data_IF_120533763279
#
_entry.id   IF_120533763279
#
_cell.length_a   1.000
_cell.length_b   1.000
_cell.length_c   1.000
_cell.angle_alpha   90.00
_cell.angle_beta   90.00
_cell.angle_gamma   90.00
#
_symmetry.space_group_name_H-M   'P 1'
#
loop_
_entity.id
_entity.type
_entity.pdbx_description
1 polymer ?
#
# COMPACT_ATOMS: atom_id res chain seq x y z
N UNK A 1 17.84 15.04 -14.95
CA UNK A 1 19.11 15.19 -13.88
C UNK A 1 19.71 13.86 -13.85
N UNK A 2 20.91 13.28 -13.78
CA UNK A 2 20.81 11.97 -13.11
C UNK A 2 21.23 12.24 -11.29
N UNK A 3 19.89 11.48 -10.68
CA UNK A 3 19.87 11.09 -9.32
C UNK A 3 21.70 10.81 -9.11
N UNK A 4 22.45 12.14 -8.83
CA UNK A 4 23.99 12.18 -7.94
C UNK A 4 23.72 11.23 -7.08
N UNK A 5 22.76 10.77 -6.20
CA UNK A 5 22.41 10.75 -4.90
C UNK A 5 22.10 8.86 -5.29
N UNK A 6 21.68 8.67 -3.88
CA UNK A 6 21.80 6.77 -3.98
C UNK A 6 20.37 6.16 -3.90
N UNK A 7 20.26 5.69 -4.11
CA UNK A 7 18.33 4.76 -4.07
C UNK A 7 18.55 3.88 -2.57
N UNK A 8 17.58 3.98 -1.94
CA UNK A 8 17.19 3.38 -0.59
C UNK A 8 16.11 2.38 -1.01
N UNK A 9 16.05 1.14 -1.44
CA UNK A 9 15.17 -0.16 -1.34
C UNK A 9 14.95 -0.46 -0.07
N UNK A 10 13.62 -0.55 0.21
CA UNK A 10 13.32 -1.12 1.94
C UNK A 10 12.24 -2.24 1.95
N UNK A 11 12.46 -3.63 1.60
CA UNK A 11 11.22 -4.71 1.53
C UNK A 11 11.37 -5.18 3.28
N UNK A 12 9.91 -4.22 4.11
CA UNK A 12 9.33 -5.00 5.00
C UNK A 12 8.99 -6.95 5.02
N UNK A 13 9.75 -7.52 5.50
CA UNK A 13 9.49 -8.96 5.59
C UNK A 13 8.91 -9.78 7.19
N UNK A 14 8.13 -10.64 6.97
CA UNK A 14 7.89 -11.14 7.87
C UNK A 14 7.40 -12.85 7.58
N UNK A 15 8.38 -14.14 7.40
CA UNK A 15 7.69 -15.47 7.04
C UNK A 15 7.65 -15.15 5.54
N UNK A 16 8.74 -14.68 5.00
CA UNK A 16 8.43 -14.52 3.31
C UNK A 16 9.76 -15.56 2.34
N UNK A 17 9.98 -16.32 3.32
CA UNK A 17 11.05 -17.54 2.56
C UNK A 17 10.61 -17.90 0.87
N UNK A 18 9.33 -18.11 0.92
CA UNK A 18 8.94 -18.66 -0.48
C UNK A 18 9.09 -17.36 -1.58
N UNK A 19 9.48 -16.45 -1.30
CA UNK A 19 9.29 -15.40 -1.90
C UNK A 19 10.41 -14.56 -2.10
N UNK A 20 11.10 -14.20 -1.34
CA UNK A 20 12.34 -13.41 -1.11
C UNK A 20 13.44 -13.34 -1.79
N UNK A 21 13.53 -14.85 -1.75
CA UNK A 21 14.85 -14.76 -3.42
C UNK A 21 14.97 -14.26 -4.36
N UNK A 22 13.31 -14.88 -5.06
CA UNK A 22 12.99 -13.97 -6.01
C UNK A 22 12.95 -12.02 -6.18
N UNK A 23 12.65 -12.17 -5.27
CA UNK A 23 12.43 -10.42 -4.98
C UNK A 23 14.33 -9.68 -5.17
N UNK A 24 15.15 -10.37 -4.32
CA UNK A 24 16.49 -10.08 -4.48
C UNK A 24 16.61 -10.10 -5.80
N UNK A 25 16.40 -10.87 -6.38
CA UNK A 25 17.64 -12.20 -7.62
C UNK A 25 17.23 -10.64 -9.01
N UNK A 26 15.71 -9.93 -8.50
CA UNK A 26 15.07 -9.16 -9.63
C UNK A 26 15.65 -7.77 -9.30
N UNK A 27 15.55 -7.30 -7.86
CA UNK A 27 15.97 -5.74 -8.01
C UNK A 27 17.65 -5.74 -7.96
N UNK A 28 18.40 -6.95 -7.74
CA UNK A 28 19.83 -6.76 -8.33
C UNK A 28 20.25 -6.58 -9.48
N UNK A 29 19.42 -7.31 -10.41
CA UNK A 29 19.82 -7.16 -11.63
C UNK A 29 19.71 -5.80 -12.10
N UNK A 30 18.94 -4.86 -11.00
CA UNK A 30 19.46 -3.57 -11.67
C UNK A 30 20.02 -2.56 -11.15
N UNK A 31 21.25 -3.11 -10.41
CA UNK A 31 22.29 -2.67 -9.67
C UNK A 31 23.34 -1.53 -11.25
N UNK A 32 23.21 -2.67 -12.02
CA UNK A 32 24.31 -1.35 -13.41
C UNK A 32 23.48 -0.25 -13.80
N UNK A 33 22.26 -0.24 -13.32
CA UNK A 33 21.87 0.94 -13.88
C UNK A 33 21.47 1.70 -13.01
N UNK A 34 21.52 1.34 -11.60
CA UNK A 34 21.27 1.93 -9.97
C UNK A 34 22.84 1.70 -9.53
N UNK A 35 24.12 2.45 -9.54
CA UNK A 35 25.25 1.88 -8.97
C UNK A 35 25.54 2.31 -7.56
N UNK A 36 24.31 3.39 -6.64
CA UNK A 36 24.17 3.45 -5.89
C UNK A 36 23.36 2.82 -4.77
N UNK A 37 22.26 1.87 -5.09
CA UNK A 37 21.47 1.05 -4.75
C UNK A 37 21.85 0.35 -3.68
N UNK A 38 20.88 0.36 -2.38
CA UNK A 38 21.09 -0.41 -1.47
C UNK A 38 19.90 -0.65 -1.12
N UNK A 39 19.57 -2.19 -0.83
CA UNK A 39 18.72 -2.93 -0.53
C UNK A 39 18.68 -3.38 0.95
N UNK A 40 17.70 -2.70 1.30
CA UNK A 40 17.37 -3.26 2.97
C UNK A 40 16.38 -3.89 3.18
N UNK A 41 16.64 -5.85 3.54
CA UNK A 41 15.67 -6.35 3.84
C UNK A 41 15.38 -6.02 5.62
N UNK A 42 14.10 -5.68 5.75
CA UNK A 42 13.91 -5.35 7.46
C UNK A 42 12.79 -6.28 7.66
N UNK A 43 13.28 -7.23 8.62
CA UNK A 43 12.44 -8.73 8.64
C UNK A 43 12.15 -8.22 10.40
N UNK A 44 10.71 -8.52 10.49
CA UNK A 44 10.03 -8.30 11.73
C UNK A 44 10.36 -10.13 12.46
N UNK A 45 11.37 -10.22 12.61
CA UNK A 45 11.68 -11.73 13.46
C UNK A 45 11.19 -12.78 13.17
N UNK A 46 11.35 -13.41 12.01
CA UNK A 46 10.75 -14.16 10.59
C UNK A 46 11.09 -15.36 11.53
N UNK A 47 10.45 -16.60 11.28
CA UNK A 47 10.89 -18.05 11.73
C UNK A 47 10.94 -19.18 10.86
N UNK A 48 11.04 -18.67 9.76
CA UNK A 48 10.96 -19.73 8.45
C UNK A 48 12.21 -19.49 8.09
N UNK A 49 13.01 -20.01 6.98
CA UNK A 49 14.47 -19.58 6.31
C UNK A 49 14.32 -18.25 5.51
N UNK A 50 13.46 -17.41 5.61
CA UNK A 50 13.65 -16.07 5.39
C UNK A 50 15.02 -15.01 5.83
N UNK A 51 15.64 -15.42 6.99
CA UNK A 51 16.84 -14.76 7.49
C UNK A 51 17.62 -15.14 6.76
N UNK A 52 17.92 -16.95 6.82
CA UNK A 52 19.38 -17.55 6.03
C UNK A 52 19.50 -16.95 4.75
N UNK A 53 18.26 -17.10 3.86
CA UNK A 53 18.14 -16.52 2.61
C UNK A 53 18.64 -15.32 2.58
N UNK A 54 18.21 -14.38 3.36
CA UNK A 54 18.50 -12.70 3.35
C UNK A 54 20.13 -12.91 3.52
N UNK A 55 20.92 -13.38 4.32
CA UNK A 55 21.91 -13.29 4.73
C UNK A 55 23.06 -13.88 3.86
N UNK A 56 22.49 -15.00 3.35
CA UNK A 56 23.38 -15.84 1.80
C UNK A 56 23.11 -14.52 1.19
N UNK A 57 22.08 -13.84 0.50
CA UNK A 57 22.28 -13.12 -0.43
C UNK A 57 23.31 -11.86 -0.38
N UNK A 58 23.30 -11.47 1.20
CA UNK A 58 24.22 -10.30 1.71
C UNK A 58 25.83 -10.12 1.62
N UNK A 59 25.99 -12.07 1.90
CA UNK A 59 27.19 -12.18 1.47
C UNK A 59 28.03 -12.31 0.13
N UNK A 60 26.76 -12.31 -0.76
CA UNK A 60 27.31 -12.18 -1.87
C UNK A 60 27.45 -10.97 -2.80
N UNK A 61 26.28 -9.95 -2.51
CA UNK A 61 26.11 -8.96 -3.07
C UNK A 61 25.91 -7.54 -1.94
N UNK A 62 27.26 -7.02 -1.45
CA UNK A 62 27.52 -6.04 -1.22
C UNK A 62 26.22 -4.61 -0.56
N UNK A 63 25.59 -4.45 -1.48
CA UNK A 63 24.41 -3.68 -1.42
C UNK A 63 23.25 -4.30 -0.53
N UNK A 64 23.19 -5.40 -0.31
CA UNK A 64 22.10 -5.75 0.58
C UNK A 64 22.16 -6.04 1.93
N UNK A 65 21.86 -5.91 2.67
CA UNK A 65 21.70 -6.11 3.93
C UNK A 65 20.55 -5.81 4.62
N UNK A 66 20.82 -6.90 5.73
CA UNK A 66 20.08 -7.57 6.92
C UNK A 66 19.59 -6.57 7.88
N UNK A 67 17.95 -5.67 8.23
CA UNK A 67 17.83 -5.22 9.37
C UNK A 67 16.73 -5.61 10.17
N UNK A 68 17.26 -6.04 11.47
CA UNK A 68 15.93 -6.06 12.35
C UNK A 68 15.67 -5.18 12.93
N UNK A 69 13.71 -5.57 12.53
CA UNK A 69 12.61 -4.66 13.10
C UNK A 69 12.07 -5.31 14.11
N UNK A 70 12.05 -4.81 15.41
CA UNK A 70 11.92 -5.57 17.15
C UNK A 70 10.05 -4.56 16.78
N UNK A 71 10.00 -4.18 15.95
CA UNK A 71 8.57 -3.39 16.31
C UNK A 71 7.61 -4.51 15.56
N UNK A 72 7.81 -5.14 14.46
CA UNK A 72 7.24 -6.34 13.50
C UNK A 72 5.92 -5.85 12.99
N UNK A 73 6.13 -4.66 12.55
CA UNK A 73 5.68 -3.55 11.63
C UNK A 73 6.17 -2.67 10.02
N UNK A 74 4.88 -3.37 9.56
CA UNK A 74 6.04 -2.08 8.05
C UNK A 74 5.98 -0.88 8.30
N UNK A 75 5.00 -0.14 8.44
CA UNK A 75 5.95 1.53 8.86
C UNK A 75 6.88 1.67 10.03
N UNK A 76 7.31 0.87 11.17
CA UNK A 76 8.39 1.01 11.36
C UNK A 76 9.63 0.58 10.83
N UNK A 77 9.64 -0.67 9.82
CA UNK A 77 10.53 -1.26 9.35
C UNK A 77 11.22 -0.16 8.04
N UNK A 78 9.84 0.38 7.30
CA UNK A 78 10.82 1.68 6.18
C UNK A 78 11.10 2.89 7.45
N UNK A 79 10.57 2.73 8.62
CA UNK A 79 11.49 4.45 9.12
C UNK A 79 12.52 3.98 9.86
N UNK A 80 12.76 2.59 10.43
CA UNK A 80 14.21 2.02 10.75
C UNK A 80 15.27 2.14 9.56
N UNK A 81 14.67 1.35 9.00
CA UNK A 81 15.78 1.28 7.10
C UNK A 81 16.08 3.49 7.16
N UNK A 82 15.71 3.94 6.81
CA UNK A 82 15.78 5.11 6.76
C UNK A 82 16.32 5.75 7.28
N UNK A 83 16.26 5.90 8.77
CA UNK A 83 17.07 6.19 9.79
C UNK A 83 18.48 5.79 9.74
N UNK A 84 18.63 3.87 9.54
CA UNK A 84 20.27 3.36 9.60
C UNK A 84 20.64 3.57 8.26
N UNK A 85 20.11 3.89 7.02
CA UNK A 85 20.70 3.74 5.87
C UNK A 85 20.16 4.78 4.63
N UNK A 86 19.62 5.81 4.93
CA UNK A 86 19.07 6.57 4.27
C UNK A 86 19.33 8.13 3.99
N UNK A 87 20.68 8.23 5.03
CA UNK A 87 21.88 9.26 4.85
C UNK A 87 21.76 9.68 3.24
N UNK A 88 22.76 9.25 2.68
CA UNK A 88 22.99 9.35 1.76
C UNK A 88 22.15 9.13 -0.14
N UNK A 89 20.77 8.69 0.28
CA UNK A 89 20.01 8.53 -0.73
C UNK A 89 19.11 9.74 -0.85
N UNK A 90 18.69 9.84 -1.69
CA UNK A 90 17.64 10.83 -2.41
C UNK A 90 16.44 10.36 -2.65
N UNK A 91 16.25 9.37 -3.38
CA UNK A 91 15.02 8.30 -3.52
C UNK A 91 14.92 7.10 -2.31
N UNK A 92 14.05 7.13 -1.92
CA UNK A 92 13.59 6.07 -0.67
C UNK A 92 12.38 5.01 -2.07
N UNK A 93 12.37 3.52 -2.27
CA UNK A 93 11.55 2.79 -2.84
C UNK A 93 11.51 1.32 -1.47
N UNK A 94 9.83 1.51 -1.74
CA UNK A 94 9.25 0.20 -1.15
C UNK A 94 9.03 -0.36 -1.84
N UNK A 95 9.24 -1.64 -1.13
CA UNK A 95 9.07 -3.24 -1.91
C UNK A 95 8.15 -3.78 -0.92
N UNK A 96 7.30 -4.56 -1.19
CA UNK A 96 6.44 -5.79 -0.45
C UNK A 96 7.31 -6.85 -1.18
N UNK A 97 7.55 -7.95 -0.16
CA UNK A 97 8.46 -9.37 -0.04
C UNK A 97 7.81 -10.14 -1.15
N UNK A 98 6.05 -10.15 -1.27
CA UNK A 98 6.09 -11.08 -2.23
C UNK A 98 4.84 -10.23 -3.17
N UNK A 99 5.08 -9.49 -3.67
CA UNK A 99 5.01 -8.90 -4.64
C UNK A 99 5.95 -9.41 -6.10
N UNK A 100 5.29 -9.31 -7.53
CA UNK A 100 6.48 -9.37 -8.43
C UNK A 100 6.18 -8.17 -9.37
N UNK A 101 7.75 -7.60 -9.49
CA UNK A 101 7.98 -6.08 -10.05
C UNK A 101 8.85 -6.56 -11.79
N UNK A 102 8.05 -5.53 -12.54
CA UNK A 102 9.19 -5.65 -13.45
C UNK A 102 10.89 -5.34 -13.58
N UNK A 103 10.87 -6.29 -14.48
CA UNK A 103 12.85 -6.53 -14.69
C UNK A 103 13.37 -4.80 -14.36
N UNK A 104 12.85 -3.76 -14.48
CA UNK A 104 13.51 -2.28 -14.24
C UNK A 104 12.66 -1.30 -13.79
N UNK A 105 12.06 -1.81 -12.51
CA UNK A 105 11.47 -1.26 -11.44
C UNK A 105 11.73 -0.35 -10.92
N UNK A 106 12.87 -0.34 -10.16
CA UNK A 106 13.49 0.95 -9.59
C UNK A 106 13.94 1.77 -10.81
N UNK A 107 14.25 1.29 -11.59
CA UNK A 107 15.03 2.17 -12.69
C UNK A 107 13.53 3.34 -13.23
N UNK A 108 12.69 2.64 -13.30
CA UNK A 108 11.65 3.13 -13.85
C UNK A 108 10.74 3.97 -12.79
N UNK A 109 10.79 3.85 -11.70
CA UNK A 109 10.10 4.84 -10.21
C UNK A 109 11.38 5.66 -10.38
N UNK A 110 12.77 5.90 -10.02
CA UNK A 110 13.69 7.00 -10.61
C UNK A 110 12.99 7.94 -11.68
N UNK A 111 13.64 7.43 -12.67
CA UNK A 111 13.01 7.86 -13.85
C UNK A 111 11.61 8.89 -13.89
N UNK A 112 10.26 8.18 -13.19
CA UNK A 112 9.03 9.04 -12.87
C UNK A 112 9.33 10.10 -12.24
N UNK A 113 9.91 9.41 -11.02
CA UNK A 113 10.28 11.15 -10.16
C UNK A 113 10.64 12.54 -10.80
N UNK A 114 11.96 12.13 -11.83
CA UNK A 114 12.72 12.90 -12.39
C UNK A 114 11.55 13.79 -13.62
N UNK A 115 10.96 12.54 -14.50
CA UNK A 115 10.75 13.04 -15.82
C UNK A 115 8.91 14.21 -15.41
N UNK A 116 8.81 13.87 -13.91
CA UNK A 116 7.67 14.71 -13.94
C UNK A 116 8.21 16.20 -13.12
N UNK A 117 9.36 16.28 -12.86
CA UNK A 117 10.20 17.19 -12.48
C UNK A 117 10.19 18.40 -13.71
N UNK A 118 10.71 17.75 -14.60
CA UNK A 118 11.11 18.05 -16.21
C UNK A 118 10.17 18.58 -16.81
N UNK A 119 8.85 18.51 -16.54
CA UNK A 119 7.18 18.80 -17.05
C UNK A 119 7.31 20.24 -16.47
N UNK A 120 8.28 21.15 -15.87
CA UNK A 120 8.04 22.24 -16.14
C UNK A 120 7.04 23.08 -14.37
N UNK A 121 6.30 21.89 -14.52
CA UNK A 121 5.09 21.97 -12.87
C UNK A 121 6.09 21.27 -11.93
N UNK A 122 5.84 21.75 -10.94
CA UNK A 122 6.39 21.20 -9.69
C UNK A 122 6.69 20.23 -9.62
N UNK A 123 7.69 19.02 -9.59
CA UNK A 123 7.75 17.69 -9.68
C UNK A 123 6.65 16.92 -8.76
N UNK A 124 7.19 15.42 -8.96
CA UNK A 124 6.39 14.87 -7.81
C UNK A 124 7.40 14.28 -6.46
N UNK A 125 6.55 14.25 -5.23
CA UNK A 125 7.12 14.46 -4.43
C UNK A 125 6.87 12.66 -4.36
N UNK A 126 6.40 11.82 -4.45
CA UNK A 126 5.79 10.41 -4.35
C UNK A 126 5.32 9.95 -5.96
N UNK A 127 5.81 8.90 -6.19
CA UNK A 127 5.13 8.12 -6.89
C UNK A 127 4.55 6.73 -6.36
N UNK A 128 3.35 6.59 -6.74
CA UNK A 128 2.50 5.10 -6.91
C UNK A 128 1.99 4.63 -7.78
N UNK A 129 1.95 3.53 -7.87
CA UNK A 129 1.70 2.50 -9.14
C UNK A 129 0.64 1.34 -9.03
N UNK A 130 0.20 1.16 -9.97
CA UNK A 130 -1.21 0.31 -10.01
C UNK A 130 -1.05 -0.97 -9.59
N UNK A 131 -1.52 -1.88 -8.87
CA UNK A 131 -1.27 -3.37 -8.56
C UNK A 131 -2.57 -4.32 -9.21
N UNK A 132 -2.06 -4.72 -10.32
CA UNK A 132 -2.72 -5.91 -10.87
C UNK A 132 -2.66 -7.22 -9.94
N UNK A 133 -3.72 -7.57 -9.35
CA UNK A 133 -4.13 -8.52 -9.03
C UNK A 133 -4.32 -10.19 -9.77
N UNK A 134 -3.60 -11.03 -9.48
CA UNK A 134 -3.06 -12.28 -10.03
C UNK A 134 -3.39 -13.50 -9.11
N UNK A 135 -4.32 -14.26 -9.12
CA UNK A 135 -4.81 -15.56 -8.87
C UNK A 135 -4.08 -16.64 -9.72
N UNK A 136 -3.78 -17.75 -8.64
CA UNK A 136 -3.32 -19.16 -9.04
C UNK A 136 -4.48 -19.81 -9.36
N UNK A 137 -5.36 -20.01 -8.03
CA UNK A 137 -6.49 -21.29 -7.79
C UNK A 137 -7.62 -20.27 -8.35
N UNK A 138 -8.91 -20.84 -8.18
CA UNK A 138 -10.11 -20.85 -8.23
C UNK A 138 -10.35 -19.55 -7.35
N UNK A 139 -10.62 -19.36 -6.08
CA UNK A 139 -10.63 -18.57 -4.94
C UNK A 139 -9.84 -17.30 -5.44
N UNK A 140 -8.41 -17.39 -5.54
CA UNK A 140 -7.95 -16.20 -5.80
C UNK A 140 -8.25 -15.69 -7.45
N UNK A 141 -8.74 -16.14 -8.24
CA UNK A 141 -8.81 -15.61 -9.54
C UNK A 141 -10.11 -14.71 -9.72
N UNK A 142 -10.98 -15.37 -8.72
CA UNK A 142 -12.49 -14.60 -8.47
C UNK A 142 -12.13 -13.39 -7.67
N UNK A 143 -11.55 -13.49 -6.35
CA UNK A 143 -10.85 -12.16 -5.92
C UNK A 143 -10.18 -11.50 -6.42
N UNK A 144 -9.56 -11.72 -7.66
CA UNK A 144 -8.53 -10.84 -7.87
C UNK A 144 -8.73 -10.42 -8.81
N UNK A 145 -10.61 -10.72 -9.71
CA UNK A 145 -11.45 -10.10 -10.58
C UNK A 145 -12.48 -9.20 -10.14
N UNK A 146 -12.71 -9.38 -8.48
CA UNK A 146 -13.62 -8.41 -8.02
C UNK A 146 -12.64 -7.31 -7.79
N UNK A 147 -11.34 -7.73 -7.26
CA UNK A 147 -10.22 -6.66 -6.93
C UNK A 147 -9.76 -5.36 -8.21
N UNK A 148 -10.24 -6.15 -9.44
CA UNK A 148 -9.96 -5.35 -10.41
C UNK A 148 -10.81 -4.81 -10.71
N UNK A 149 -11.94 -4.78 -10.47
CA UNK A 149 -13.80 -4.64 -10.69
C UNK A 149 -14.12 -2.96 -9.92
N UNK A 150 -14.90 -2.63 -10.70
CA UNK A 150 -15.63 -0.75 -9.81
C UNK A 150 -16.31 -1.68 -8.44
N UNK A 151 -17.17 -2.84 -8.48
CA UNK A 151 -17.82 -3.06 -7.70
C UNK A 151 -16.46 -3.12 -6.39
N UNK A 152 -16.18 -4.15 -7.08
CA UNK A 152 -15.28 -4.55 -5.26
C UNK A 152 -14.04 -3.40 -4.67
N UNK A 153 -13.74 -2.52 -5.63
CA UNK A 153 -12.55 -1.20 -5.04
C UNK A 153 -13.68 0.14 -4.75
N UNK A 154 -14.43 -0.02 -5.48
CA UNK A 154 -15.09 1.56 -5.62
C UNK A 154 -15.02 2.38 -6.67
N UNK A 155 -14.02 1.64 -7.83
CA UNK A 155 -13.24 2.98 -8.40
C UNK A 155 -11.72 3.51 -7.89
N UNK A 156 -11.43 2.44 -6.85
CA UNK A 156 -10.09 3.75 -6.37
C UNK A 156 -9.07 3.36 -7.48
N UNK A 157 -8.36 4.50 -8.15
CA UNK A 157 -7.35 4.72 -9.24
C UNK A 157 -6.12 3.98 -9.07
N UNK A 158 -5.49 3.43 -7.66
CA UNK A 158 -4.66 2.66 -7.84
C UNK A 158 -5.09 0.85 -7.82
N UNK A 159 -6.23 0.95 -8.20
CA UNK A 159 -6.66 -0.62 -8.12
C UNK A 159 -6.72 -0.94 -9.82
N UNK A 160 -6.96 0.39 -10.31
CA UNK A 160 -7.77 0.24 -11.90
C UNK A 160 -7.42 0.75 -12.61
N UNK A 161 -6.08 2.29 -12.25
CA UNK A 161 -5.87 3.05 -13.12
C UNK A 161 -4.95 2.99 -14.40
N UNK A 162 -5.62 3.37 -15.44
CA UNK A 162 -5.72 3.37 -16.57
C UNK A 162 -4.70 4.73 -17.27
N UNK A 163 -4.71 5.51 -16.57
CA UNK A 163 -4.44 6.96 -16.97
C UNK A 163 -2.97 7.27 -15.57
N UNK A 164 -2.13 7.70 -16.02
CA UNK A 164 -1.05 8.45 -15.59
C UNK A 164 -1.71 9.85 -14.54
N UNK A 165 -1.23 10.53 -13.77
CA UNK A 165 -1.54 11.71 -13.10
C UNK A 165 -1.50 12.19 -11.64
N UNK A 166 -1.17 13.01 -11.59
CA UNK A 166 -1.58 13.37 -9.84
C UNK A 166 -3.18 12.76 -9.23
N UNK A 167 -2.85 12.31 -7.77
CA UNK A 167 -3.49 11.48 -6.95
C UNK A 167 -3.42 12.19 -5.88
N UNK A 168 -4.47 11.42 -4.85
CA UNK A 168 -4.51 11.97 -3.54
C UNK A 168 -4.11 10.96 -3.00
N UNK A 169 -3.91 9.34 -3.23
CA UNK A 169 -3.49 8.32 -2.52
C UNK A 169 -3.37 7.18 -3.94
N UNK A 170 -2.12 6.32 -3.31
CA UNK A 170 -2.12 5.18 -4.50
C UNK A 170 -1.03 3.82 -3.34
N UNK A 171 -0.87 2.87 -4.26
CA UNK A 171 0.20 1.87 -3.61
C UNK A 171 1.51 2.78 -3.70
N UNK A 172 2.11 3.01 -2.76
CA UNK A 172 3.03 3.46 -2.70
C UNK A 172 4.60 2.65 -3.40
N UNK A 173 5.58 3.31 -4.17
CA UNK A 173 6.37 2.57 -4.65
C UNK A 173 7.62 3.53 -4.69
N UNK A 174 8.00 4.72 -4.66
CA UNK A 174 9.06 5.72 -4.32
C UNK A 174 8.62 7.13 -3.83
N UNK A 175 9.57 7.67 -3.14
CA UNK A 175 9.62 8.63 -2.41
C UNK A 175 10.94 9.61 -2.89
N UNK A 176 10.94 11.05 -2.88
CA UNK A 176 11.96 11.89 -2.75
C UNK A 176 12.54 11.74 -1.40
N UNK A 177 13.64 11.13 -0.60
CA UNK A 177 13.98 11.39 0.60
C UNK A 177 13.82 12.20 1.23
N UNK A 178 13.86 13.21 0.87
CA UNK A 178 13.99 14.56 2.08
C UNK A 178 12.78 14.91 2.08
N UNK A 179 11.48 14.96 1.37
CA UNK A 179 10.24 14.68 1.37
C UNK A 179 9.50 13.55 2.18
N UNK A 180 10.06 12.54 2.29
CA UNK A 180 9.64 11.28 3.30
C UNK A 180 10.19 11.52 4.81
N UNK A 181 11.31 12.27 4.90
CA UNK A 181 11.77 12.91 6.18
C UNK A 181 10.89 14.30 6.90
N UNK A 182 10.79 15.03 5.77
CA UNK A 182 9.75 16.41 6.18
C UNK A 182 8.53 15.68 6.77
N UNK A 183 8.29 14.86 5.88
CA UNK A 183 6.63 14.57 6.58
C UNK A 183 6.62 13.70 8.45
N UNK A 184 7.94 13.08 7.94
CA UNK A 184 8.19 12.50 9.49
C UNK A 184 8.19 11.05 9.20
N UNK A 185 8.22 10.50 8.39
CA UNK A 185 8.49 9.31 8.40
C UNK A 185 6.57 8.70 8.40
N UNK A 186 6.63 7.06 8.31
CA UNK A 186 5.33 6.60 8.76
C UNK A 186 4.90 6.61 9.82
N UNK A 187 3.26 6.80 10.46
CA UNK A 187 3.05 6.95 12.02
C UNK A 187 3.29 5.37 12.15
N UNK A 188 4.47 5.02 12.87
CA UNK A 188 4.49 3.55 13.71
C UNK A 188 3.13 2.64 14.17
N UNK A 189 2.81 3.64 14.64
CA UNK A 189 1.08 3.38 15.71
C UNK A 189 0.15 2.23 14.84
N UNK A 190 0.43 2.29 13.07
CA UNK A 190 -0.55 2.05 12.18
C UNK A 190 0.03 0.59 11.59
N UNK A 191 -0.72 -0.50 11.88
CA UNK A 191 -0.35 -1.77 11.04
C UNK A 191 -0.90 -1.99 9.72
N UNK A 192 -1.77 -1.28 9.65
CA UNK A 192 -2.61 -0.97 8.08
C UNK A 192 -3.45 0.31 7.83
N UNK A 193 -2.97 0.32 6.62
CA UNK A 193 -3.02 2.15 6.11
C UNK A 193 -2.64 3.10 6.42
N UNK A 194 -1.37 2.80 6.99
CA UNK A 194 -0.06 3.44 7.21
C UNK A 194 -0.21 4.33 6.30
N UNK A 195 -0.23 4.06 4.63
CA UNK A 195 0.07 4.77 3.14
C UNK A 195 -0.80 5.68 3.18
N UNK A 196 -2.53 5.02 3.56
CA UNK A 196 -3.26 6.61 3.11
C UNK A 196 -2.96 8.21 4.52
N UNK A 197 -2.17 7.53 6.06
CA UNK A 197 -2.25 8.56 6.91
C UNK A 197 -0.84 9.32 6.20
N UNK A 198 -0.19 8.34 5.91
CA UNK A 198 1.32 9.33 5.17
C UNK A 198 0.78 10.21 4.35
N UNK A 199 -0.08 10.13 3.12
CA UNK A 199 -0.61 10.80 2.31
C UNK A 199 -1.35 11.69 2.40
N UNK A 200 -2.31 11.56 3.90
CA UNK A 200 -2.86 12.85 3.94
C UNK A 200 -1.50 13.76 4.70
N UNK A 201 -0.46 13.38 5.47
CA UNK A 201 0.19 14.10 5.91
C UNK A 201 1.02 15.08 5.34
N UNK A 202 1.80 14.13 4.09
CA UNK A 202 2.29 14.43 3.30
C UNK A 202 1.91 15.84 2.34
N UNK A 203 0.35 15.70 1.66
CA UNK A 203 -0.39 16.40 1.05
C UNK A 203 -0.62 17.46 2.05
N UNK A 204 -0.81 17.47 3.09
CA UNK A 204 -1.06 18.59 4.00
C UNK A 204 0.40 19.80 4.23
N UNK A 205 1.46 19.14 3.71
CA UNK A 205 2.50 19.75 3.53
C UNK A 205 3.09 20.36 2.24
N UNK A 206 1.77 20.16 1.43
CA UNK A 206 1.70 20.25 -0.25
C UNK A 206 2.81 19.39 -1.19
N UNK A 207 2.46 18.54 -0.88
CA UNK A 207 3.70 17.19 -1.07
C UNK A 207 2.96 16.79 -2.60
N UNK A 208 3.23 16.27 -3.57
CA UNK A 208 2.43 16.00 -4.99
C UNK A 208 2.84 14.27 -5.36
N UNK A 209 1.94 13.53 -5.22
CA UNK A 209 1.68 12.07 -5.76
C UNK A 209 1.43 11.98 -6.78
N UNK A 210 2.52 11.22 -7.59
CA UNK A 210 2.05 10.95 -9.27
C UNK A 210 1.77 9.19 -9.27
N UNK A 211 0.61 9.39 -10.15
CA UNK A 211 0.15 7.68 -10.03
C UNK A 211 0.95 7.67 -11.88
N UNK A 212 2.14 6.69 -11.82
CA UNK A 212 2.29 6.00 -13.30
C UNK A 212 1.87 4.27 -13.20
N UNK A 213 0.49 4.92 -14.52
CA UNK A 213 0.05 3.46 -14.69
C UNK A 213 0.85 2.50 -15.83
N UNK A 214 2.49 3.11 -16.57
CA UNK A 214 3.59 2.77 -17.20
C UNK A 214 3.90 1.40 -16.31
N UNK A 215 4.63 1.86 -14.55
CA UNK A 215 4.69 0.87 -14.20
C UNK A 215 3.64 0.18 -13.54
N UNK A 216 3.55 -1.38 -13.69
CA UNK A 216 2.44 -2.03 -12.58
C UNK A 216 3.50 -3.21 -11.62
N UNK A 217 2.71 -3.98 -10.49
CA UNK A 217 2.98 -4.27 -9.72
C UNK A 217 1.84 -5.19 -10.00
N UNK A 218 2.40 -6.52 -9.93
CA UNK A 218 1.48 -8.13 -9.92
C UNK A 218 1.09 -8.43 -8.48
N UNK A 219 0.48 -8.29 -7.77
CA UNK A 219 0.03 -9.05 -6.32
C UNK A 219 -0.84 -10.15 -6.22
N UNK A 220 -0.84 -11.23 -5.46
CA UNK A 220 -2.01 -12.13 -5.16
C UNK A 220 -2.33 -12.26 -4.25
N UNK A 221 -3.60 -11.80 -4.59
CA UNK A 221 -4.85 -11.90 -3.61
C UNK A 221 -4.78 -13.68 -2.07
N UNK A 222 -5.31 -12.94 -1.08
CA UNK A 222 -5.63 -14.49 -0.21
C UNK A 222 -5.93 -15.51 -0.81
N UNK A 223 -5.90 -16.75 -0.43
CA UNK A 223 -6.20 -17.81 -0.70
C UNK A 223 -7.34 -18.55 -0.21
N UNK A 224 -7.30 -18.08 0.65
CA UNK A 224 -8.89 -18.52 1.62
C UNK A 224 -9.99 -17.31 2.18
N UNK A 225 -11.27 -17.48 2.24
CA UNK A 225 -12.09 -16.78 2.59
C UNK A 225 -12.00 -16.17 4.50
N UNK A 226 -10.99 -16.69 4.88
CA UNK A 226 -10.80 -16.58 6.17
C UNK A 226 -9.71 -15.38 6.07
N UNK A 227 -8.70 -15.97 5.26
CA UNK A 227 -7.85 -14.76 5.13
C UNK A 227 -8.22 -13.44 4.30
N UNK A 228 -8.95 -13.88 3.43
CA UNK A 228 -9.58 -12.52 2.58
C UNK A 228 -10.44 -11.53 3.97
N UNK A 229 -10.95 -12.10 4.58
CA UNK A 229 -12.00 -11.77 5.84
C UNK A 229 -11.39 -10.94 6.69
N UNK A 230 -10.33 -11.40 7.09
CA UNK A 230 -9.20 -11.08 8.05
C UNK A 230 -8.59 -9.48 7.79
N UNK A 231 -8.04 -10.04 6.33
CA UNK A 231 -7.23 -8.59 5.53
C UNK A 231 -7.92 -7.37 5.62
N UNK A 232 -9.11 -7.57 4.92
CA UNK A 232 -10.29 -6.73 4.42
C UNK A 232 -10.63 -5.93 6.00
N UNK A 233 -11.28 -6.78 6.71
CA UNK A 233 -11.37 -6.12 8.29
C UNK A 233 -10.43 -5.39 8.66
N UNK A 234 -9.12 -5.89 8.69
CA UNK A 234 -7.86 -4.71 8.80
C UNK A 234 -7.78 -3.75 8.15
N UNK A 235 -8.25 -3.66 7.13
CA UNK A 235 -8.06 -2.70 5.98
C UNK A 235 -9.38 -1.43 6.26
N UNK A 236 -10.51 -1.97 6.74
CA UNK A 236 -11.81 -1.23 7.54
C UNK A 236 -11.45 -0.03 8.57
N UNK A 237 -10.36 -1.06 9.56
CA UNK A 237 -10.26 -0.80 10.80
C UNK A 237 -8.75 0.52 10.73
N UNK A 238 -8.34 -0.07 9.97
CA UNK A 238 -7.05 0.95 9.76
C UNK A 238 -7.90 2.36 9.09
N UNK A 239 -8.42 2.33 7.88
CA UNK A 239 -9.19 3.38 7.32
C UNK A 239 -10.12 4.28 8.47
N UNK A 240 -10.53 3.42 9.46
CA UNK A 240 -11.62 4.75 10.33
C UNK A 240 -10.85 4.81 11.30
N UNK A 241 -9.28 4.69 11.64
CA UNK A 241 -8.60 5.55 12.25
C UNK A 241 -7.96 6.45 11.62
N UNK A 242 -7.24 6.36 9.77
CA UNK A 242 -7.02 7.60 9.42
C UNK A 242 -8.15 8.74 8.89
N UNK A 243 -9.30 8.49 9.07
CA UNK A 243 -10.64 9.35 9.21
C UNK A 243 -10.57 9.85 10.69
N UNK A 244 -10.46 9.04 11.65
CA UNK A 244 -10.60 9.89 12.97
C UNK A 244 -9.47 11.30 13.04
N UNK A 245 -8.21 10.29 12.63
CA UNK A 245 -7.47 11.69 12.71
C UNK A 245 -7.47 12.85 11.65
N UNK A 246 -8.06 12.58 10.17
CA UNK A 246 -7.81 13.27 9.24
C UNK A 246 -9.22 13.61 8.77
N UNK A 247 -10.29 14.05 9.01
CA UNK A 247 -11.80 13.84 9.09
C UNK A 247 -11.72 14.48 7.34
N UNK A 248 -10.85 15.15 6.84
CA UNK A 248 -11.29 15.66 5.83
C UNK A 248 -10.75 14.73 4.46
N UNK A 249 -9.89 13.53 5.40
CA UNK A 249 -9.92 12.31 4.06
C UNK A 249 -10.47 11.70 3.83
N UNK A 250 -12.08 11.33 4.43
CA UNK A 250 -13.26 10.52 4.07
C UNK A 250 -14.19 10.80 2.87
N UNK A 251 -13.99 9.87 2.08
CA UNK A 251 -14.88 10.10 0.92
C UNK A 251 -16.25 9.79 0.88
N UNK A 252 -17.19 9.81 0.36
CA UNK A 252 -18.45 9.76 0.42
C UNK A 252 -18.68 8.22 -0.23
N UNK A 253 -18.10 7.50 -1.04
CA UNK A 253 -17.95 6.30 -1.88
C UNK A 253 -17.70 5.53 -0.36
N UNK A 254 -17.46 5.45 0.59
CA UNK A 254 -16.65 4.86 1.93
C UNK A 254 -17.45 4.70 2.86
N UNK A 255 -18.29 5.39 3.03
CA UNK A 255 -19.63 4.93 3.46
C UNK A 255 -20.55 3.89 2.99
N UNK A 256 -20.92 4.52 1.62
CA UNK A 256 -21.66 3.34 0.90
C UNK A 256 -21.81 1.74 1.71
N UNK A 257 -20.37 1.13 1.87
CA UNK A 257 -20.33 -0.27 2.59
C UNK A 257 -20.54 -0.67 3.47
N UNK A 258 -20.13 0.08 5.10
CA UNK A 258 -20.63 0.49 5.92
C UNK A 258 -22.20 0.75 6.09
N UNK A 259 -22.69 1.40 5.49
CA UNK A 259 -24.05 1.96 5.31
C UNK A 259 -25.01 1.06 4.83
N UNK A 260 -24.50 -0.01 3.82
CA UNK A 260 -25.22 -0.96 3.29
C UNK A 260 -25.45 -2.04 4.50
N UNK A 261 -24.29 -2.48 5.01
CA UNK A 261 -24.32 -3.63 6.34
C UNK A 261 -25.43 -3.03 6.80
N UNK A 262 -25.46 -1.80 7.77
CA UNK A 262 -26.61 -1.00 8.44
C UNK A 262 -27.83 -1.28 8.28
N UNK A 263 -28.31 -0.89 7.06
CA UNK A 263 -29.30 -0.78 6.17
C UNK A 263 -29.70 -2.67 6.10
N UNK A 264 -28.83 -2.73 5.19
CA UNK A 264 -29.27 -4.75 5.27
C UNK A 264 -29.56 -5.20 6.97
N UNK A 265 -28.52 -5.43 8.19
CA UNK A 265 -29.09 -5.52 9.12
C UNK A 265 -30.57 -5.23 9.87
N UNK A 266 -30.47 -3.78 9.77
CA UNK A 266 -32.08 -3.20 9.71
C UNK A 266 -33.11 -3.69 8.98
N UNK A 267 -32.85 -4.22 7.84
CA UNK A 267 -34.01 -4.61 6.75
C UNK A 267 -34.18 -6.09 7.22
N UNK A 268 -32.89 -6.78 7.70
CA UNK A 268 -33.58 -8.38 8.16
C UNK A 268 -34.40 -8.16 9.55
N UNK A 269 -33.94 -7.50 10.64
CA UNK A 269 -34.43 -7.18 11.79
C UNK A 269 -36.34 -6.85 11.69
N UNK A 270 -36.45 -5.89 10.34
CA UNK A 270 -37.71 -5.22 10.48
C UNK A 270 -38.78 -6.44 9.12
N UNK A 271 -37.95 -7.28 8.84
CA UNK A 271 -38.92 -7.88 7.93
C UNK A 271 -39.68 -9.21 8.48
N UNK A 272 -39.70 -8.89 9.50
CA UNK A 272 -40.67 -9.58 10.47
C UNK A 272 -42.18 -9.16 10.51
N UNK A 273 -42.45 -7.43 10.47
CA UNK A 273 -43.06 -7.00 10.19
C UNK A 273 -43.84 -6.71 9.28
N UNK A 274 -42.39 -6.42 7.72
CA UNK A 274 -42.37 -5.98 6.77
C UNK A 274 -41.47 -6.54 5.88
N UNK A 275 -42.14 -7.35 4.90
CA UNK A 275 -41.36 -8.28 4.35
C UNK A 275 -41.04 -7.86 3.19
N UNK A 276 -40.99 -6.55 2.66
CA UNK A 276 -40.68 -5.40 1.46
C UNK A 276 -39.31 -5.02 1.97
N UNK A 277 -38.91 -4.97 3.12
CA UNK A 277 -37.41 -4.31 3.73
C UNK A 277 -36.47 -5.32 3.17
N UNK A 278 -36.78 -6.32 2.88
CA UNK A 278 -35.85 -7.31 2.32
C UNK A 278 -35.28 -6.95 0.80
N UNK A 279 -36.45 -6.37 0.03
CA UNK A 279 -35.88 -5.77 -0.99
C UNK A 279 -34.27 -4.99 -1.45
N UNK A 280 -33.81 -4.64 -0.53
CA UNK A 280 -32.56 -3.87 -0.32
C UNK A 280 -31.87 -5.37 0.20
N UNK A 281 -31.82 -5.63 0.81
CA UNK A 281 -30.30 -6.95 0.82
C UNK A 281 -30.32 -7.79 -0.38
N UNK A 282 -31.49 -8.06 -0.91
CA UNK A 282 -32.43 -8.83 -2.51
C UNK A 282 -31.44 -8.35 -3.84
N UNK A 283 -31.77 -7.05 -3.22
CA UNK A 283 -30.97 -6.20 -4.84
C UNK A 283 -29.51 -6.47 -4.96
N UNK A 284 -29.15 -6.45 -3.56
CA UNK A 284 -27.47 -6.14 -3.41
C UNK A 284 -26.91 -7.98 -3.51
N UNK A 285 -27.82 -8.95 -3.41
CA UNK A 285 -27.26 -10.20 -3.69
C UNK A 285 -27.88 -10.49 -5.26
N UNK A 286 -28.95 -10.09 -5.58
CA UNK A 286 -28.68 -9.59 -7.23
C UNK A 286 -27.91 -9.24 -8.29
N UNK A 287 -27.21 -8.22 -7.18
CA UNK A 287 -26.07 -7.22 -7.93
C UNK A 287 -24.62 -8.10 -8.11
N UNK A 288 -24.79 -8.70 -6.69
CA UNK A 288 -23.68 -10.08 -6.43
C UNK A 288 -23.56 -11.25 -7.10
N UNK A 289 -24.85 -11.93 -7.57
CA UNK A 289 -25.01 -12.86 -8.29
C UNK A 289 -25.15 -12.51 -10.19
N UNK A 290 -24.95 -11.02 -10.51
CA UNK A 290 -24.97 -11.19 -11.49
C UNK A 290 -23.61 -10.29 -11.91
N UNK A 291 -22.52 -9.75 -10.88
CA UNK A 291 -21.21 -9.84 -11.29
C UNK A 291 -20.56 -10.61 -11.05
N UNK A 292 -21.07 -12.30 -10.66
CA UNK A 292 -20.69 -13.63 -10.85
C UNK A 292 -20.74 -14.33 -12.02
N UNK A 293 -22.01 -13.79 -12.95
CA UNK A 293 -22.21 -14.60 -14.00
C UNK A 293 -21.72 -13.21 -15.30
N UNK A 294 -21.38 -12.29 -14.94
CA UNK A 294 -20.95 -11.43 -15.59
C UNK A 294 -19.30 -11.67 -15.92
N UNK A 295 -18.39 -12.00 -14.25
CA UNK A 295 -17.35 -12.63 -14.28
C UNK A 295 -16.78 -13.92 -15.07
N UNK A 296 -17.58 -15.05 -15.03
CA UNK A 296 -18.05 -16.00 -15.39
C UNK A 296 -18.12 -16.52 -17.21
N UNK A 297 -18.98 -15.58 -17.93
CA UNK A 297 -18.81 -15.10 -19.35
C UNK A 297 -17.17 -14.59 -19.52
N UNK A 298 -17.40 -13.33 -19.21
CA UNK A 298 -16.20 -12.22 -19.46
C UNK A 298 -14.93 -13.23 -19.40
N UNK A 299 -14.66 -13.96 -18.64
CA UNK A 299 -13.48 -15.39 -18.11
C UNK A 299 -13.64 -16.38 -18.85
N UNK A 300 -14.71 -16.90 -19.19
CA UNK A 300 -14.96 -17.98 -19.44
C UNK A 300 -14.47 -19.25 -18.55
N UNK A 301 -14.55 -19.07 -17.37
CA UNK A 301 -14.05 -19.64 -16.29
C UNK A 301 -15.37 -19.65 -15.37
N UNK A 302 -15.56 -21.17 -14.44
CA UNK A 302 -16.02 -21.19 -13.56
C UNK A 302 -15.92 -20.56 -12.49
N UNK A 303 -14.63 -20.30 -11.95
CA UNK A 303 -14.16 -19.45 -11.19
C UNK A 303 -14.88 -18.07 -10.91
N UNK A 304 -15.43 -17.71 -12.01
CA UNK A 304 -16.37 -16.46 -12.16
C UNK A 304 -17.62 -16.79 -10.95
N UNK A 305 -18.00 -17.64 -10.90
CA UNK A 305 -19.25 -17.92 -9.68
C UNK A 305 -18.30 -17.80 -8.08
N UNK A 306 -17.70 -17.54 -7.64
CA UNK A 306 -17.06 -17.42 -6.83
C UNK A 306 -16.65 -15.94 -6.49
N UNK A 307 -17.06 -15.01 -7.59
CA UNK A 307 -16.92 -13.06 -7.58
C UNK A 307 -17.73 -12.74 -6.11
N UNK A 308 -19.13 -12.88 -6.46
CA UNK A 308 -19.72 -13.04 -5.57
C UNK A 308 -19.85 -12.77 -4.08
N UNK A 309 -19.67 -14.34 -3.55
CA UNK A 309 -19.58 -14.67 -2.38
C UNK A 309 -17.89 -13.93 -2.17
N UNK A 310 -16.95 -13.97 -2.80
CA UNK A 310 -15.93 -13.41 -2.35
C UNK A 310 -16.15 -11.84 -2.25
N UNK A 311 -16.47 -10.96 -3.08
CA UNK A 311 -16.79 -9.68 -2.83
C UNK A 311 -17.68 -9.32 -1.48
N UNK A 312 -18.84 -10.46 -1.43
CA UNK A 312 -19.46 -10.52 -0.03
C UNK A 312 -18.30 -10.23 1.55
N UNK A 313 -17.50 -11.14 1.48
CA UNK A 313 -16.53 -11.28 1.86
C UNK A 313 -15.65 -10.07 2.37
N UNK A 314 -15.11 -9.75 1.28
CA UNK A 314 -14.49 -8.12 1.40
C UNK A 314 -15.76 -7.19 2.04
N UNK A 315 -16.46 -7.01 1.30
CA UNK A 315 -17.39 -5.83 2.00
C UNK A 315 -18.05 -5.78 3.20
N UNK A 316 -18.56 -7.16 3.72
CA UNK A 316 -19.32 -7.38 4.96
C UNK A 316 -17.46 -7.12 6.30
N UNK A 317 -16.71 -7.79 5.37
CA UNK A 317 -15.32 -7.68 6.45
C UNK A 317 -14.83 -5.89 6.93
N UNK A 318 -14.80 -5.31 5.43
CA UNK A 318 -14.46 -4.04 5.88
C UNK A 318 -15.83 -3.15 6.27
N UNK A 319 -16.67 -3.17 6.26
CA UNK A 319 -17.75 -2.57 7.19
C UNK A 319 -17.25 -3.13 8.13
N UNK A 320 -17.24 -3.78 8.65
CA UNK A 320 -17.25 -4.52 10.38
C UNK A 320 -15.96 -3.87 10.88
N UNK A 321 -15.33 -3.85 9.99
CA UNK A 321 -13.72 -3.71 10.43
C UNK A 321 -13.31 -2.17 10.69
N UNK A 322 -14.37 -1.21 10.25
CA UNK A 322 -15.04 0.39 9.92
C UNK A 322 -15.70 0.62 11.24
N UNK A 323 -16.74 -0.18 11.19
CA UNK A 323 -17.68 0.74 11.74
C UNK A 323 -17.20 0.18 13.57
N UNK A 324 -16.61 -1.05 13.63
CA UNK A 324 -16.07 -1.29 15.09
C UNK A 324 -15.39 -0.92 15.41
N UNK A 325 -13.86 0.08 14.32
CA UNK A 325 -12.72 0.44 14.26
C UNK A 325 -13.10 1.97 15.04
N UNK A 326 -14.08 2.62 14.48
CA UNK A 326 -15.08 3.71 15.00
C UNK A 326 -15.23 4.03 16.39
N UNK A 327 -15.52 2.94 17.06
CA UNK A 327 -16.21 2.92 18.41
C UNK A 327 -15.26 2.48 19.08
N UNK A 328 -14.56 1.53 19.23
CA UNK A 328 -13.81 0.60 19.58
C UNK A 328 -11.73 1.07 19.85
N UNK A 329 -11.35 2.04 18.93
CA UNK A 329 -10.00 2.13 18.90
C UNK A 329 -9.80 3.67 19.49
N UNK A 330 -8.75 3.91 20.81
CA UNK A 330 -8.54 5.06 20.87
C UNK A 330 -7.38 5.32 20.21
N UNK A 331 -7.10 6.36 19.85
CA UNK A 331 -5.88 7.06 19.01
C UNK A 331 -4.93 7.10 19.52
N UNK A 332 -3.79 6.58 19.32
CA UNK A 332 -2.14 6.59 20.20
C UNK A 332 -1.80 7.65 19.37
N UNK A 333 -1.07 8.92 20.67
CA UNK A 333 -0.55 9.50 20.43
C UNK A 333 1.38 9.11 19.40
N UNK A 334 1.53 9.44 18.65
CA UNK A 334 2.49 9.27 17.77
C UNK A 334 3.37 10.65 17.60
N UNK A 335 4.58 10.42 17.88
CA UNK A 335 5.83 11.52 17.75
C UNK A 335 6.77 10.87 15.86
N UNK A 336 6.72 11.99 15.33
CA UNK A 336 7.60 12.28 14.24
C UNK A 336 8.88 11.79 14.89
N UNK A 337 9.69 10.60 14.38
CA UNK A 337 10.54 10.21 14.38
C UNK A 337 12.05 10.58 13.97
N UNK A 338 11.52 11.14 12.49
CA UNK A 338 12.31 11.56 11.34
C UNK A 338 12.37 13.74 11.26
N UNK A 339 11.92 13.91 11.93
CA UNK A 339 11.94 15.23 11.76
C UNK A 339 13.62 16.21 12.48
N UNK A 340 14.31 16.05 11.46
CA UNK A 340 15.44 16.57 11.83
C UNK A 340 15.39 17.84 11.67
N UNK A 341 15.67 18.58 13.20
CA UNK A 341 15.60 20.31 13.02
C UNK A 341 16.35 20.77 12.10
N UNK A 342 15.68 21.94 11.20
CA UNK A 342 15.99 22.48 10.15
C UNK A 342 16.84 23.31 10.76
N UNK A 343 18.59 23.02 10.90
CA UNK A 343 19.24 24.13 11.09
C UNK A 343 18.98 24.98 9.90
N UNK A 344 18.56 26.54 10.12
CA UNK A 344 18.25 27.70 8.90
C UNK A 344 19.84 27.24 8.36
N UNK A 345 19.67 27.81 7.03
CA UNK A 345 20.48 28.12 6.32
C UNK A 345 21.29 28.94 6.13
N UNK A 346 20.71 29.93 7.81
CA UNK A 346 21.41 31.37 8.29
C UNK A 346 22.30 31.33 8.95
N UNK A 347 22.25 29.89 10.00
CA UNK A 347 22.96 30.03 11.01
C UNK A 347 24.60 29.83 10.88
N UNK A 348 25.41 29.37 9.47
CA UNK A 348 26.72 28.75 8.54
C UNK A 348 27.22 30.15 8.27
N UNK A 349 26.90 31.64 8.77
CA UNK A 349 27.35 32.69 7.59
C UNK A 349 27.63 33.55 9.46
N UNK A 350 27.87 33.46 10.27
CA UNK A 350 28.52 33.85 11.92
C UNK A 350 29.48 33.62 12.11
N UNK A 351 30.57 33.53 11.40
CA UNK A 351 31.81 33.56 11.77
C UNK A 351 33.09 33.06 11.10
N UNK A 352 33.13 34.38 9.81
CA UNK A 352 34.41 34.51 9.41
C UNK A 352 34.39 35.92 8.90
N UNK A 353 34.84 37.03 9.78
CA UNK A 353 35.47 38.42 10.01
C UNK A 353 35.69 39.03 11.14
N UNK A 354 36.79 39.00 11.70
CA UNK A 354 37.94 39.23 12.74
C UNK A 354 39.46 38.44 12.77
#
# INVERSE_FOLDING_TARGET
MRTEGGVLVVIPTLNEAAHIQTVLNDLIKESPWLPNMRIVVADGGSTDDTVAIVNQAAQRHRQIALLHNPARIQSAAVNLAVRRYGQDADVLIRCDAHAVYPSDYCRRLVESLDRVAALGEAGADAVVVPMDSIGKTCFQRAVAWVSNSPLGTGGAAHRAGRRSGFVDHGHHAAFRMDRFRRTGGYDETFSHNEDAEFDCRQRALGARIYLDTSIRVQYRPRGSARSLWRQYFQYGSGRSRTVRKHPGSLRLRQLAVPSHLVLSALALLVSRWWVWSLAWPGFYAAALLGMSAQLTIRHRSVCGLLAGPAAAVMHTAWACGFLLGLVTRRERRWRPTMVTPLTPLWAGRAGAGS
#
